data_IF_904524844361
#
_entry.id   IF_904524844361
#
_cell.length_a   1.000
_cell.length_b   1.000
_cell.length_c   1.000
_cell.angle_alpha   90.00
_cell.angle_beta   90.00
_cell.angle_gamma   90.00
#
_symmetry.space_group_name_H-M   'P 1'
#
loop_
_entity.id
_entity.type
_entity.pdbx_description
1 polymer ?
#
# COMPACT_ATOMS: atom_id res chain seq x y z
N UNK A 1 -6.37 -11.29 4.20
CA UNK A 1 -6.56 -12.52 3.24
C UNK A 1 -6.45 -13.79 3.81
N UNK A 2 -7.07 -14.57 2.64
CA UNK A 2 -6.32 -15.99 3.12
C UNK A 2 -5.01 -16.21 2.62
N UNK A 3 -3.31 -15.46 3.19
CA UNK A 3 -2.43 -15.77 2.19
C UNK A 3 -2.24 -17.02 3.02
N UNK A 4 -2.05 -17.24 4.02
CA UNK A 4 -1.35 -18.30 4.56
C UNK A 4 -1.50 -19.40 3.93
N UNK A 5 -2.83 -19.63 3.99
CA UNK A 5 -3.08 -21.08 3.38
C UNK A 5 -2.76 -21.17 1.72
N UNK A 6 -1.76 -20.63 1.63
CA UNK A 6 -1.16 -20.72 0.10
C UNK A 6 0.25 -20.38 0.28
N UNK A 7 0.60 -20.80 1.81
CA UNK A 7 1.99 -20.22 2.04
C UNK A 7 3.72 -21.38 0.92
N UNK A 8 2.89 -22.65 0.70
CA UNK A 8 3.94 -23.37 0.28
C UNK A 8 4.02 -22.90 -0.98
N UNK A 9 3.23 -22.28 -1.70
CA UNK A 9 3.17 -21.35 -3.22
C UNK A 9 4.41 -20.34 -2.84
N UNK A 10 4.31 -19.59 -1.79
CA UNK A 10 4.85 -18.63 -1.97
C UNK A 10 6.37 -18.93 -1.78
N UNK A 11 6.88 -20.21 -0.60
CA UNK A 11 8.35 -20.46 -1.26
C UNK A 11 8.66 -20.72 -2.12
N UNK A 12 8.27 -21.18 -3.23
CA UNK A 12 8.46 -21.19 -4.82
C UNK A 12 8.41 -19.77 -5.39
N UNK A 13 8.15 -18.72 -4.98
CA UNK A 13 8.20 -17.05 -5.26
C UNK A 13 9.23 -16.23 -4.78
N UNK A 14 9.72 -16.58 -3.07
CA UNK A 14 10.53 -15.76 -2.40
C UNK A 14 11.10 -16.24 -1.08
N UNK A 15 12.16 -16.13 -1.38
CA UNK A 15 13.09 -16.48 -0.30
C UNK A 15 12.99 -15.34 0.64
N UNK A 16 12.74 -14.15 0.72
CA UNK A 16 12.53 -13.09 2.27
C UNK A 16 12.00 -13.44 2.85
N UNK A 17 12.67 -13.69 4.23
CA UNK A 17 11.89 -13.47 5.37
C UNK A 17 10.96 -12.98 5.99
N UNK A 18 10.78 -11.23 5.41
CA UNK A 18 9.91 -10.72 6.09
C UNK A 18 8.34 -10.81 4.79
N UNK A 19 8.48 -10.93 3.61
CA UNK A 19 7.77 -11.43 3.17
C UNK A 19 6.79 -12.50 3.56
N UNK A 20 7.60 -13.98 3.62
CA UNK A 20 7.31 -15.25 4.24
C UNK A 20 6.68 -14.75 5.55
N UNK A 21 7.10 -14.15 6.57
CA UNK A 21 6.42 -13.70 7.88
C UNK A 21 5.00 -13.36 7.04
N UNK A 22 4.77 -12.03 6.46
CA UNK A 22 3.57 -11.37 6.63
C UNK A 22 2.95 -11.90 5.64
N UNK A 23 2.67 -13.43 4.74
CA UNK A 23 1.63 -14.04 4.17
C UNK A 23 1.29 -15.41 5.31
N UNK A 24 2.15 -15.61 6.42
CA UNK A 24 1.48 -16.49 7.40
C UNK A 24 0.80 -15.46 9.09
N UNK A 25 1.12 -13.81 8.94
CA UNK A 25 0.32 -12.90 9.38
C UNK A 25 0.94 -11.48 9.77
N UNK A 26 1.11 -10.44 9.54
CA UNK A 26 1.19 -9.25 9.62
C UNK A 26 1.09 -8.91 11.02
N UNK A 27 2.77 -8.45 11.90
CA UNK A 27 2.30 -7.97 13.32
C UNK A 27 2.60 -6.47 12.84
N UNK A 28 1.96 -5.99 13.23
CA UNK A 28 2.16 -4.41 13.43
C UNK A 28 2.84 -3.62 14.13
N UNK A 29 3.48 -2.90 13.53
CA UNK A 29 4.68 -2.50 13.91
C UNK A 29 4.45 -1.43 15.02
N UNK A 30 3.90 -1.86 16.65
CA UNK A 30 3.61 -0.50 17.75
C UNK A 30 5.43 -0.52 18.32
N UNK A 31 4.68 0.99 18.58
CA UNK A 31 6.16 1.70 18.68
C UNK A 31 6.32 1.16 20.84
N UNK A 32 5.33 0.73 21.14
CA UNK A 32 5.10 0.79 22.39
C UNK A 32 4.05 -0.65 22.71
N UNK A 33 3.67 -0.16 23.96
CA UNK A 33 2.52 -0.70 24.86
C UNK A 33 1.52 -0.11 24.57
N UNK A 34 0.45 -0.55 23.80
CA UNK A 34 -0.79 0.19 24.16
C UNK A 34 -1.11 -0.29 24.99
N UNK A 35 -2.25 1.20 25.44
CA UNK A 35 -3.15 1.02 26.42
C UNK A 35 -3.98 0.09 26.29
N UNK A 36 -4.49 -0.59 27.38
CA UNK A 36 -5.66 -1.70 27.73
C UNK A 36 -7.23 -0.50 27.46
N UNK A 37 -7.99 -1.24 26.86
CA UNK A 37 -9.64 -0.21 27.02
C UNK A 37 -10.60 -1.20 27.00
N UNK A 38 -10.99 -1.39 28.07
CA UNK A 38 -11.96 -2.52 28.45
C UNK A 38 -13.59 -1.74 28.03
N UNK A 39 -13.51 -0.14 27.87
CA UNK A 39 -14.86 0.66 27.16
C UNK A 39 -14.29 1.71 26.31
N UNK A 40 -15.10 1.72 25.39
CA UNK A 40 -15.09 2.64 24.28
C UNK A 40 -16.42 3.23 24.12
N UNK A 41 -16.66 4.22 23.98
CA UNK A 41 -17.92 4.91 23.52
C UNK A 41 -18.77 4.55 22.22
N UNK A 42 -19.95 3.38 22.18
CA UNK A 42 -20.19 3.13 21.12
C UNK A 42 -20.65 4.48 20.48
N UNK A 43 -20.56 4.34 18.76
CA UNK A 43 -21.81 4.88 18.32
C UNK A 43 -23.04 4.97 17.80
N UNK A 44 -23.63 6.14 17.88
CA UNK A 44 -25.27 6.14 18.21
C UNK A 44 -25.80 6.30 16.80
N UNK A 45 -26.75 5.11 15.90
CA UNK A 45 -27.03 5.36 14.91
C UNK A 45 -28.91 5.03 14.67
N UNK A 46 -28.96 5.62 13.78
CA UNK A 46 -30.48 5.89 13.47
C UNK A 46 -30.53 3.97 13.11
N UNK A 47 -31.99 3.71 13.70
CA UNK A 47 -32.74 2.35 12.92
C UNK A 47 -32.29 1.76 11.79
N UNK A 48 -32.13 2.26 10.82
CA UNK A 48 -31.91 2.36 9.36
C UNK A 48 -30.58 1.95 8.99
N UNK A 49 -29.43 2.94 9.89
CA UNK A 49 -28.18 2.56 9.87
C UNK A 49 -27.66 1.31 10.94
N UNK A 50 -28.66 1.32 11.69
CA UNK A 50 -28.05 0.18 12.56
C UNK A 50 -28.48 -1.31 11.90
N UNK A 51 -29.04 -1.54 11.29
CA UNK A 51 -29.53 -2.41 10.08
C UNK A 51 -28.41 -2.42 8.92
N UNK A 52 -28.06 -1.92 8.68
CA UNK A 52 -26.96 -1.31 7.50
C UNK A 52 -25.31 -2.23 7.84
N UNK A 53 -25.63 -1.19 9.11
CA UNK A 53 -24.24 -2.17 10.06
C UNK A 53 -24.49 -3.40 10.74
N UNK A 54 -25.42 -3.78 10.91
CA UNK A 54 -25.22 -5.51 11.29
C UNK A 54 -25.73 -6.71 10.16
N UNK A 55 -25.78 -5.82 8.70
CA UNK A 55 -25.92 -6.52 7.97
C UNK A 55 -24.33 -7.17 7.23
N UNK A 56 -23.69 -5.99 7.29
CA UNK A 56 -22.08 -5.72 6.89
C UNK A 56 -21.47 -6.23 7.91
N UNK A 57 -21.60 -6.41 9.20
CA UNK A 57 -21.15 -7.21 10.17
C UNK A 57 -21.24 -8.51 9.70
N UNK A 58 -22.57 -8.98 9.19
CA UNK A 58 -22.55 -10.44 9.13
C UNK A 58 -21.81 -10.88 7.66
N UNK A 59 -22.08 -10.21 7.01
CA UNK A 59 -21.30 -10.14 5.50
C UNK A 59 -19.92 -10.43 5.51
N UNK A 60 -19.26 -9.59 6.70
CA UNK A 60 -17.30 -9.75 7.16
C UNK A 60 -17.49 -10.80 7.72
N UNK A 61 -18.11 -11.47 8.47
CA UNK A 61 -17.81 -12.63 9.46
C UNK A 61 -18.04 -14.04 8.15
N UNK A 62 -19.07 -13.86 7.63
CA UNK A 62 -19.11 -14.70 6.10
C UNK A 62 -17.99 -15.14 5.08
N UNK A 63 -17.18 -13.87 5.32
CA UNK A 63 -16.33 -13.84 4.31
C UNK A 63 -14.74 -14.08 5.31
N UNK A 64 -14.72 -14.70 6.58
CA UNK A 64 -13.96 -14.53 7.44
C UNK A 64 -12.79 -13.72 8.09
N UNK A 65 -13.59 -12.26 7.59
CA UNK A 65 -13.01 -11.10 7.37
C UNK A 65 -12.89 -10.85 8.91
N UNK A 66 -13.43 -10.86 9.82
CA UNK A 66 -13.80 -10.61 11.15
C UNK A 66 -14.51 -12.24 11.82
N UNK A 67 -13.88 -11.99 13.07
CA UNK A 67 -14.80 -13.20 14.46
C UNK A 67 -14.99 -12.37 15.41
N UNK A 68 -16.10 -12.92 16.26
CA UNK A 68 -15.96 -12.68 17.96
C UNK A 68 -14.97 -12.62 18.43
N UNK A 69 -14.29 -11.55 18.92
CA UNK A 69 -13.71 -11.50 20.39
C UNK A 69 -14.12 -11.50 21.64
N UNK A 70 -13.45 -12.62 22.46
CA UNK A 70 -13.72 -12.78 24.05
C UNK A 70 -13.07 -11.16 24.65
N UNK A 71 -13.21 -10.85 25.43
CA UNK A 71 -12.57 -9.90 26.46
C UNK A 71 -11.68 -9.95 27.33
N UNK A 72 -10.76 -9.43 27.07
CA UNK A 72 -9.11 -10.07 27.20
C UNK A 72 -8.13 -8.79 27.93
N UNK A 73 -7.10 -8.76 28.53
CA UNK A 73 -6.60 -8.16 29.72
C UNK A 73 -5.71 -6.53 28.84
N UNK A 74 -5.55 -6.76 27.72
CA UNK A 74 -5.02 -6.20 26.59
C UNK A 74 -5.97 -5.76 25.70
N UNK A 75 -6.90 -5.58 25.53
CA UNK A 75 -7.80 -5.18 24.25
C UNK A 75 -7.81 -4.06 23.72
N UNK A 76 -8.12 -3.77 22.60
CA UNK A 76 -7.92 -2.47 21.98
C UNK A 76 -9.24 -1.85 21.54
N UNK A 77 -10.33 -0.91 21.84
CA UNK A 77 -11.84 -0.87 21.13
C UNK A 77 -11.35 0.44 20.79
N UNK A 78 -11.98 0.40 19.44
CA UNK A 78 -12.01 1.73 18.38
C UNK A 78 -13.56 1.70 17.79
N UNK A 79 -14.30 2.62 17.70
CA UNK A 79 -15.60 2.79 16.91
C UNK A 79 -15.53 2.96 16.00
N UNK A 80 -16.79 2.48 14.77
CA UNK A 80 -17.04 2.72 13.69
C UNK A 80 -18.11 3.92 13.32
N UNK A 81 -18.07 4.04 11.95
CA UNK A 81 -18.98 4.76 11.07
C UNK A 81 -19.49 4.31 10.05
N UNK A 82 -20.44 5.07 9.78
CA UNK A 82 -20.96 5.03 8.43
C UNK A 82 -20.64 6.19 7.24
N UNK A 83 -20.39 6.09 5.84
CA UNK A 83 -20.43 7.03 5.33
C UNK A 83 -20.93 6.80 3.90
N UNK A 84 -21.32 7.46 2.61
CA UNK A 84 -22.26 7.27 1.88
C UNK A 84 -20.82 7.01 0.55
N UNK A 85 -21.31 6.36 -0.18
CA UNK A 85 -20.52 6.10 -1.57
C UNK A 85 -21.36 7.11 -2.94
N UNK A 86 -20.17 7.17 -3.65
CA UNK A 86 -20.82 7.93 -4.59
C UNK A 86 -21.81 6.90 -5.59
N UNK A 87 -21.16 5.54 -5.56
CA UNK A 87 -22.46 4.81 -6.63
C UNK A 87 -23.37 4.25 -5.98
N UNK A 88 -24.02 5.04 -4.45
CA UNK A 88 -24.81 4.67 -3.70
C UNK A 88 -24.61 3.75 -2.81
N UNK A 89 -25.63 3.24 -1.70
CA UNK A 89 -25.41 2.77 -1.02
C UNK A 89 -24.47 3.20 0.68
N UNK A 90 -24.21 2.71 1.70
CA UNK A 90 -23.43 3.19 2.49
C UNK A 90 -21.64 1.99 2.76
N UNK A 91 -20.87 2.84 3.41
CA UNK A 91 -19.50 1.98 3.49
C UNK A 91 -19.65 1.87 5.39
N UNK A 92 -19.57 0.92 5.70
CA UNK A 92 -18.69 0.82 7.17
C UNK A 92 -17.23 0.98 7.20
N UNK A 93 -16.35 2.44 8.26
CA UNK A 93 -15.30 2.26 8.25
C UNK A 93 -15.03 2.47 9.83
N UNK A 94 -13.82 1.78 10.45
CA UNK A 94 -13.47 1.15 11.92
C UNK A 94 -12.56 2.69 11.39
N UNK A 95 -12.79 2.92 12.66
CA UNK A 95 -11.90 4.76 13.19
C UNK A 95 -10.63 4.30 13.99
N UNK A 96 -9.82 4.09 13.06
CA UNK A 96 -7.97 3.75 13.29
C UNK A 96 -7.63 4.70 13.84
N UNK A 97 -7.90 6.26 14.04
CA UNK A 97 -7.27 7.40 13.90
C UNK A 97 -6.39 7.06 15.04
N UNK A 98 -6.85 6.60 16.47
CA UNK A 98 -6.22 6.63 17.70
C UNK A 98 -5.02 5.60 17.64
N UNK A 99 -6.09 4.44 17.10
CA UNK A 99 -4.91 3.34 17.09
C UNK A 99 -3.45 3.65 16.40
N UNK A 100 -3.49 4.43 15.24
CA UNK A 100 -2.80 4.48 14.19
C UNK A 100 -1.06 5.55 14.94
N UNK A 101 -1.94 6.27 16.10
CA UNK A 101 -0.84 6.79 16.96
C UNK A 101 0.30 5.82 17.96
N UNK A 102 -0.05 5.09 17.76
CA UNK A 102 0.81 3.81 18.40
C UNK A 102 1.62 2.65 17.54
N UNK A 103 1.50 3.44 16.35
CA UNK A 103 1.96 2.90 14.73
C UNK A 103 3.76 3.26 14.77
N UNK A 104 4.14 2.75 15.06
CA UNK A 104 5.78 3.59 14.06
C UNK A 104 6.05 2.78 13.29
N UNK A 105 5.82 2.86 11.72
CA UNK A 105 5.75 2.30 10.48
C UNK A 105 6.99 2.54 9.78
N UNK A 106 7.85 1.60 9.55
CA UNK A 106 9.45 1.74 8.86
C UNK A 106 8.62 3.04 7.60
N UNK A 107 9.91 4.10 7.77
CA UNK A 107 9.71 5.13 6.91
C UNK A 107 9.79 4.14 5.62
N UNK A 108 8.62 4.55 5.02
CA UNK A 108 7.66 3.66 3.54
C UNK A 108 8.77 4.13 2.13
N UNK A 109 9.17 3.40 1.93
CA UNK A 109 10.12 3.42 0.55
C UNK A 109 9.04 2.80 -0.18
N UNK A 110 8.15 3.36 -1.31
CA UNK A 110 7.06 3.05 -2.45
C UNK A 110 8.08 2.41 -3.35
N UNK A 111 7.24 1.71 -4.59
CA UNK A 111 7.72 0.75 -5.41
C UNK A 111 6.56 1.70 -6.45
N UNK A 112 6.99 2.47 -7.27
CA UNK A 112 6.32 2.69 -8.85
C UNK A 112 6.85 2.29 -9.84
N UNK A 113 5.34 1.28 -10.79
CA UNK A 113 5.68 1.29 -12.20
C UNK A 113 4.84 1.56 -12.55
N UNK A 114 4.72 2.89 -13.11
CA UNK A 114 3.38 3.64 -13.54
C UNK A 114 3.85 3.88 -14.97
N UNK A 115 2.68 4.18 -15.73
CA UNK A 115 2.11 4.81 -17.15
C UNK A 115 2.85 6.15 -16.82
N UNK A 116 3.65 6.17 -18.32
CA UNK A 116 4.39 7.35 -18.47
C UNK A 116 3.95 8.37 -18.10
N UNK A 117 2.62 8.73 -18.56
CA UNK A 117 2.09 10.01 -17.95
C UNK A 117 1.88 10.29 -17.08
N UNK A 118 1.94 9.45 -15.76
CA UNK A 118 1.78 10.24 -14.44
C UNK A 118 3.60 9.96 -13.87
N UNK A 119 4.03 10.36 -14.81
CA UNK A 119 6.06 10.37 -14.10
C UNK A 119 6.04 11.18 -13.73
N UNK A 120 5.47 12.87 -13.98
CA UNK A 120 5.82 14.10 -13.95
C UNK A 120 5.56 14.29 -12.70
N UNK A 121 3.84 14.09 -12.47
CA UNK A 121 2.87 14.21 -11.03
C UNK A 121 4.10 13.32 -10.16
N UNK A 122 4.35 12.32 -10.44
CA UNK A 122 4.81 11.56 -9.48
C UNK A 122 6.19 11.92 -8.84
N UNK A 123 7.12 12.13 -9.41
CA UNK A 123 8.35 12.88 -9.82
C UNK A 123 8.16 14.31 -8.52
N UNK A 124 7.14 15.08 -8.80
CA UNK A 124 6.70 16.48 -7.75
C UNK A 124 6.50 15.67 -6.77
N UNK A 125 5.37 15.00 -6.85
CA UNK A 125 5.31 14.38 -5.34
C UNK A 125 6.17 13.65 -4.66
N UNK A 126 6.74 13.11 -4.85
CA UNK A 126 8.55 12.57 -4.54
C UNK A 126 9.26 13.79 -3.98
N UNK A 127 9.34 15.14 -4.61
CA UNK A 127 9.94 16.15 -4.03
C UNK A 127 8.93 16.61 -3.11
N UNK A 128 7.50 16.98 -3.25
CA UNK A 128 6.86 17.48 -2.13
C UNK A 128 6.58 17.27 -1.06
N UNK A 129 6.41 15.74 -0.87
CA UNK A 129 6.52 15.03 0.35
C UNK A 129 7.89 14.50 1.11
N UNK A 130 9.14 14.68 -0.05
CA UNK A 130 10.42 14.33 0.49
C UNK A 130 10.32 12.89 0.36
N UNK A 131 9.64 11.92 -0.41
CA UNK A 131 9.71 10.37 -0.36
C UNK A 131 10.79 10.03 -0.72
N UNK A 132 11.12 8.57 -0.45
CA UNK A 132 12.05 8.03 -1.27
C UNK A 132 11.08 6.77 -1.27
N UNK A 133 11.89 6.06 -2.84
CA UNK A 133 11.32 5.07 -2.73
C UNK A 133 12.09 4.29 -4.60
N UNK A 134 11.55 3.16 -5.13
CA UNK A 134 11.94 2.57 -6.19
C UNK A 134 10.84 2.95 -7.55
N UNK A 135 11.68 3.38 -8.47
CA UNK A 135 10.64 3.98 -9.86
C UNK A 135 11.41 3.12 -11.07
N UNK A 136 10.38 2.34 -11.50
CA UNK A 136 10.71 1.63 -12.74
C UNK A 136 10.51 2.63 -14.01
N UNK A 137 10.68 3.06 -14.50
CA UNK A 137 10.44 4.14 -15.98
C UNK A 137 10.95 3.58 -17.07
N UNK A 138 10.34 4.01 -17.89
CA UNK A 138 10.69 4.02 -19.46
C UNK A 138 12.34 5.38 -19.58
N UNK A 139 13.39 4.74 -20.40
CA UNK A 139 14.78 5.57 -20.26
C UNK A 139 14.97 6.56 -21.31
N UNK A 140 14.33 7.53 -21.53
CA UNK A 140 14.15 8.31 -22.14
C UNK A 140 14.62 10.17 -22.10
N UNK A 141 15.91 9.82 -22.04
CA UNK A 141 16.74 11.31 -22.07
C UNK A 141 16.15 12.43 -22.07
N UNK A 142 15.79 12.51 -23.48
CA UNK A 142 14.99 13.62 -24.03
C UNK A 142 13.55 14.17 -23.81
N UNK A 143 13.00 13.51 -22.78
CA UNK A 143 11.56 13.73 -22.06
C UNK A 143 12.05 15.02 -20.83
N UNK A 144 11.03 16.20 -21.11
CA UNK A 144 10.76 17.13 -20.07
C UNK A 144 11.08 16.53 -18.57
N UNK A 145 10.65 15.83 -18.26
CA UNK A 145 10.69 15.35 -17.01
C UNK A 145 12.05 14.96 -16.87
N UNK A 146 13.20 13.76 -17.55
CA UNK A 146 14.10 13.37 -16.99
C UNK A 146 14.95 14.37 -16.49
N UNK A 147 15.33 15.26 -16.64
CA UNK A 147 16.50 15.81 -15.84
C UNK A 147 16.15 16.12 -14.00
N UNK A 148 14.59 16.16 -13.64
CA UNK A 148 14.04 15.97 -12.42
C UNK A 148 14.32 15.01 -11.75
N UNK A 149 14.15 13.86 -12.78
CA UNK A 149 14.57 12.34 -12.26
C UNK A 149 15.96 11.97 -12.06
N UNK A 150 16.81 12.57 -12.74
CA UNK A 150 18.79 12.59 -12.62
C UNK A 150 18.89 13.23 -11.33
N UNK A 151 17.96 14.79 -10.85
CA UNK A 151 18.19 15.36 -9.74
C UNK A 151 17.86 14.32 -8.47
N UNK A 152 17.28 13.74 -8.64
CA UNK A 152 16.28 12.85 -7.60
C UNK A 152 17.06 11.81 -7.15
N UNK A 153 17.98 11.34 -8.01
CA UNK A 153 18.95 9.67 -8.05
C UNK A 153 19.63 9.89 -6.60
N UNK A 154 19.08 8.78 -5.80
CA UNK A 154 19.54 8.57 -4.36
C UNK A 154 20.71 7.42 -4.85
N UNK A 155 20.39 6.02 -5.75
CA UNK A 155 21.41 5.47 -6.09
C UNK A 155 21.91 5.16 -8.01
N UNK A 156 22.28 4.82 -8.37
CA UNK A 156 22.57 4.28 -10.26
C UNK A 156 21.68 3.76 -10.17
N UNK A 157 21.60 3.84 -11.85
CA UNK A 157 20.25 3.24 -12.20
C UNK A 157 20.53 1.95 -12.62
N UNK A 158 19.61 0.62 -12.46
CA UNK A 158 19.47 -0.84 -13.40
C UNK A 158 18.88 0.17 -14.03
N UNK A 159 20.01 -0.92 -15.56
CA UNK A 159 19.36 -0.35 -16.63
C UNK A 159 18.51 -2.08 -17.62
N UNK A 160 17.38 -1.79 -17.61
CA UNK A 160 16.81 -2.96 -18.30
C UNK A 160 16.33 -3.00 -19.25
N UNK A 161 17.33 -3.31 -20.61
CA UNK A 161 17.59 -3.23 -21.77
C UNK A 161 15.99 -4.13 -22.53
N UNK A 162 15.53 -3.81 -23.78
CA UNK A 162 14.66 -4.00 -24.59
C UNK A 162 14.46 -5.39 -24.67
N UNK A 163 13.21 -5.83 -23.78
CA UNK A 163 13.04 -7.75 -23.84
C UNK A 163 11.64 -8.34 -23.90
N UNK A 164 11.79 -9.58 -24.47
CA UNK A 164 10.24 -9.52 -24.97
C UNK A 164 9.38 -10.17 -23.75
N UNK A 165 10.04 -10.16 -22.30
CA UNK A 165 9.70 -10.52 -21.52
C UNK A 165 9.83 -9.67 -20.28
N UNK A 166 9.90 -8.47 -20.25
CA UNK A 166 9.86 -7.14 -19.43
C UNK A 166 8.60 -6.42 -19.53
N UNK A 167 7.89 -6.73 -20.93
CA UNK A 167 6.71 -5.53 -20.79
C UNK A 167 5.47 -6.62 -21.63
N UNK A 168 5.44 -7.72 -20.68
CA UNK A 168 3.66 -8.72 -21.00
C UNK A 168 2.80 -8.71 -20.14
N UNK A 169 2.05 -8.83 -20.64
CA UNK A 169 0.82 -9.00 -19.43
C UNK A 169 -0.02 -9.98 -19.95
N UNK A 170 -0.57 -10.96 -18.77
CA UNK A 170 -1.09 -12.28 -19.24
C UNK A 170 -2.97 -11.87 -20.04
N UNK A 171 -3.35 -10.70 -20.14
CA UNK A 171 -4.17 -10.11 -20.33
C UNK A 171 -4.32 -9.39 -21.71
N UNK A 172 -3.19 -9.20 -22.45
CA UNK A 172 -2.87 -8.21 -23.67
C UNK A 172 -1.89 -8.61 -24.38
N UNK A 173 -2.25 -8.33 -25.62
CA UNK A 173 -1.37 -8.63 -26.30
C UNK A 173 0.15 -7.99 -26.11
N UNK A 174 1.10 -8.80 -26.76
CA UNK A 174 2.64 -8.16 -26.52
C UNK A 174 2.88 -6.48 -26.51
N UNK A 175 3.38 -5.60 -25.94
CA UNK A 175 3.34 -4.19 -25.58
C UNK A 175 4.56 -3.86 -26.99
N UNK A 176 3.96 -3.27 -27.74
CA UNK A 176 4.41 -2.91 -29.04
C UNK A 176 6.11 -2.32 -28.97
N UNK A 177 6.27 -1.85 -28.03
CA UNK A 177 7.66 -1.17 -27.64
C UNK A 177 8.72 -2.26 -27.53
N UNK A 178 8.78 -3.46 -27.28
CA UNK A 178 9.21 -4.51 -26.14
C UNK A 178 10.69 -5.18 -27.01
N UNK A 179 10.42 -4.54 -28.51
CA UNK A 179 12.02 -4.60 -29.06
C UNK A 179 13.07 -3.23 -28.67
N UNK A 180 12.50 -2.23 -28.46
CA UNK A 180 12.99 -1.03 -28.16
C UNK A 180 13.34 0.27 -26.84
N UNK A 181 12.28 -0.76 -25.98
CA UNK A 181 11.90 0.32 -25.05
C UNK A 181 13.09 -0.13 -23.61
N UNK A 182 13.83 0.58 -23.56
CA UNK A 182 14.50 0.09 -22.12
C UNK A 182 13.90 0.72 -21.10
N UNK A 183 13.95 0.46 -19.74
CA UNK A 183 13.54 0.87 -18.72
C UNK A 183 14.55 1.19 -17.56
N UNK A 184 14.65 1.95 -17.13
CA UNK A 184 15.36 2.53 -16.24
C UNK A 184 14.67 2.11 -14.59
N UNK A 185 15.02 1.58 -13.77
CA UNK A 185 15.09 1.05 -11.96
C UNK A 185 16.03 2.22 -11.18
N UNK A 186 15.54 3.04 -10.48
CA UNK A 186 16.71 3.99 -9.36
C UNK A 186 16.01 3.90 -8.21
N UNK A 187 16.38 4.36 -7.54
CA UNK A 187 15.97 4.49 -5.97
C UNK A 187 15.72 6.04 -6.20
N UNK A 188 14.88 6.77 -5.92
CA UNK A 188 14.68 8.45 -5.73
C UNK A 188 14.41 9.05 -4.51
N UNK A 189 14.85 10.08 -4.22
CA UNK A 189 14.53 10.56 -3.02
C UNK A 189 14.61 12.51 -3.05
N UNK A 190 13.23 12.48 -3.09
CA UNK A 190 13.25 13.89 -2.23
C UNK A 190 13.93 14.70 -1.25
N UNK A 191 14.31 14.15 -0.55
CA UNK A 191 15.30 14.37 0.66
C UNK A 191 16.09 15.45 0.37
N UNK A 192 17.17 14.61 -1.03
CA UNK A 192 18.57 15.49 -1.03
C UNK A 192 18.35 16.59 -1.71
N UNK A 193 17.01 17.50 -2.20
CA UNK A 193 17.12 18.63 -2.72
C UNK A 193 17.29 19.73 -1.50
N UNK A 194 18.47 19.53 -0.75
CA UNK A 194 19.09 20.99 -0.11
C UNK A 194 20.04 21.25 -0.64
N UNK A 195 20.07 22.05 -1.39
CA UNK A 195 21.04 22.89 -1.55
C UNK A 195 21.53 23.69 -0.62
N UNK A 196 22.77 23.89 0.38
CA UNK A 196 23.39 24.49 1.03
C UNK A 196 23.39 25.86 0.33
#
# INVERSE_FOLDING_TARGET
GRLSTFYENWLDITSDPSVLEAIQGYRIPFSGGIPSRFTHPEPVFSQADTLLCDNELERLQLKEAIVPAEPCTDQFLSSFFLIDKPSGGKRLILNLRDLNQYIDPPHFKFFAFLPFILLPRVLRKIVDDKATGMVVMPWWPSQAWFPLFCHLLASEPLFLLPNRLLLSSPFRDQHPAWRSLSLGVAKLSGKRLRTD
#
